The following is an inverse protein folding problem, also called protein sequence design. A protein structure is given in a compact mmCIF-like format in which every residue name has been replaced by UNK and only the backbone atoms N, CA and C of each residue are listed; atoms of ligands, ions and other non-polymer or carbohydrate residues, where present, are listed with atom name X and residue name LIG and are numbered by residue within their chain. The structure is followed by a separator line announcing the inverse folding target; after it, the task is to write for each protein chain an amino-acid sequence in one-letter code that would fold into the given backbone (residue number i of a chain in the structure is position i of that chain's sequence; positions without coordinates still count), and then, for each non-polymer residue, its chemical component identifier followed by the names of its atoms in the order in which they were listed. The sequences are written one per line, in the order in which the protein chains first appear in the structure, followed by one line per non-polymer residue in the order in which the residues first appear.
data_IF_516290522964
#
_entry.id   IF_516290522964
#
_cell.length_a   1.000
_cell.length_b   1.000
_cell.length_c   1.000
_cell.angle_alpha   90.00
_cell.angle_beta   90.00
_cell.angle_gamma   90.00
#
_symmetry.space_group_name_H-M   'P 1'
#
loop_
_entity.id
_entity.type
_entity.pdbx_description
1 polymer ?
#
# COMPACT_ATOMS: atom_id res chain seq x y z
N UNK A 1 2.30 -16.49 -0.19
CA UNK A 1 2.51 -15.05 0.05
C UNK A 1 3.39 -14.31 0.74
N UNK A 2 3.38 -13.57 0.73
CA UNK A 2 4.31 -12.53 1.74
C UNK A 2 3.65 -11.69 1.81
N UNK A 3 3.50 -10.49 2.90
CA UNK A 3 2.89 -9.31 2.97
C UNK A 3 4.01 -8.22 3.46
N UNK A 4 4.05 -7.28 3.15
CA UNK A 4 4.83 -5.77 3.29
C UNK A 4 4.03 -4.67 3.79
N UNK A 5 4.34 -4.27 4.79
CA UNK A 5 3.58 -2.83 4.69
C UNK A 5 4.61 -1.70 5.69
N UNK A 6 4.58 -0.55 6.19
CA UNK A 6 5.59 0.15 6.28
C UNK A 6 5.42 0.38 8.30
N UNK A 7 6.49 1.56 8.33
CA UNK A 7 6.64 1.02 9.75
C UNK A 7 5.77 2.29 10.35
N UNK A 8 4.76 3.01 9.83
CA UNK A 8 3.79 3.59 10.58
C UNK A 8 3.35 3.79 11.77
N UNK A 9 2.68 4.36 12.96
CA UNK A 9 2.60 3.97 14.18
C UNK A 9 1.58 3.00 13.95
N UNK A 10 0.42 3.18 13.52
CA UNK A 10 -0.79 2.73 13.44
C UNK A 10 -0.65 1.58 12.85
N UNK A 11 0.22 1.24 12.18
CA UNK A 11 0.49 -0.57 11.82
C UNK A 11 1.45 -1.27 12.71
N UNK A 12 2.15 -0.22 14.22
CA UNK A 12 2.99 -1.20 15.03
C UNK A 12 2.16 -1.67 15.89
N UNK A 13 0.65 -1.49 15.99
CA UNK A 13 -0.20 -2.29 17.62
C UNK A 13 0.13 -3.94 17.47
N UNK A 14 0.31 -4.16 18.55
CA UNK A 14 0.63 -5.59 19.29
C UNK A 14 -0.63 -6.38 18.49
N UNK A 15 -1.73 -5.70 18.51
CA UNK A 15 -3.19 -6.59 17.50
C UNK A 15 -2.74 -7.20 16.39
N UNK A 16 -2.06 -5.85 15.50
CA UNK A 16 -1.49 -5.91 13.91
C UNK A 16 -0.82 -7.29 13.90
N UNK A 17 0.10 -6.95 14.51
CA UNK A 17 1.36 -8.08 14.74
C UNK A 17 1.00 -9.28 14.85
N UNK A 18 0.09 -9.72 15.90
CA UNK A 18 -0.19 -10.88 16.29
C UNK A 18 -1.19 -11.19 14.87
N UNK A 19 -2.04 -10.68 14.35
CA UNK A 19 -3.12 -10.78 13.52
C UNK A 19 -1.81 -11.18 12.17
N UNK A 20 -0.67 -10.49 12.08
CA UNK A 20 0.06 -10.79 10.73
C UNK A 20 1.00 -12.28 11.12
N UNK A 21 1.59 -12.31 12.08
CA UNK A 21 2.02 -13.56 12.66
C UNK A 21 0.99 -14.85 12.19
N UNK A 22 -0.26 -14.61 13.10
CA UNK A 22 -1.64 -15.34 12.60
C UNK A 22 -1.76 -15.77 10.87
N UNK A 23 -1.55 -14.80 10.58
CA UNK A 23 -1.80 -15.08 9.05
C UNK A 23 -1.14 -15.16 8.07
N UNK A 24 0.09 -14.89 8.55
CA UNK A 24 1.23 -14.80 7.53
C UNK A 24 3.18 -15.83 7.87
N UNK A 25 2.63 -15.93 8.91
CA UNK A 25 3.78 -16.38 10.35
C UNK A 25 5.03 -15.43 10.04
N UNK A 26 6.04 -16.02 9.54
CA UNK A 26 7.32 -15.56 9.35
C UNK A 26 7.61 -14.90 7.92
N UNK A 27 6.38 -14.86 7.04
CA UNK A 27 6.36 -14.13 5.79
C UNK A 27 6.09 -13.14 6.01
N UNK A 28 5.93 -11.86 6.91
CA UNK A 28 5.77 -10.25 6.68
C UNK A 28 6.91 -9.52 7.14
N UNK A 29 7.05 -8.37 6.43
CA UNK A 29 8.20 -7.37 6.09
C UNK A 29 7.12 -6.12 7.42
N UNK A 30 7.92 -5.97 8.24
CA UNK A 30 7.12 -4.91 8.69
C UNK A 30 8.24 -4.25 9.99
N UNK A 31 8.13 -3.05 10.78
CA UNK A 31 8.17 -2.22 11.96
C UNK A 31 7.91 -3.71 13.63
N UNK A 32 9.22 -4.14 13.83
CA UNK A 32 9.56 -5.33 14.57
C UNK A 32 8.34 -6.24 14.26
N UNK A 33 8.25 -7.07 13.08
CA UNK A 33 7.92 -8.23 12.24
C UNK A 33 9.45 -8.58 12.20
N UNK A 34 8.96 -10.41 11.61
CA UNK A 34 10.00 -11.46 11.21
C UNK A 34 11.55 -10.72 10.27
N UNK A 35 11.13 -9.86 9.54
CA UNK A 35 12.13 -8.63 8.63
C UNK A 35 12.03 -7.52 9.00
N UNK A 36 12.59 -7.11 9.47
CA UNK A 36 12.63 -5.41 9.81
C UNK A 36 12.30 -4.55 8.87
N UNK A 37 11.55 -3.44 8.81
CA UNK A 37 11.64 -2.69 7.79
C UNK A 37 12.60 -1.85 8.15
N UNK A 38 13.49 -0.59 7.17
CA UNK A 38 14.06 0.66 7.71
C UNK A 38 12.99 1.60 7.52
N UNK A 39 13.47 2.59 8.68
CA UNK A 39 12.45 3.76 8.92
C UNK A 39 12.44 4.80 7.76
N UNK A 40 11.60 5.21 7.35
CA UNK A 40 11.06 6.31 6.28
C UNK A 40 12.15 5.64 5.23
N UNK A 41 11.26 4.45 4.64
CA UNK A 41 12.10 4.08 3.38
C UNK A 41 10.59 3.95 2.73
N UNK A 42 10.15 5.29 2.03
CA UNK A 42 8.75 4.91 0.72
C UNK A 42 9.16 4.79 -0.24
N UNK A 43 10.89 4.53 -0.40
CA UNK A 43 11.47 4.34 -2.16
C UNK A 43 11.10 2.66 -2.02
N UNK A 44 11.26 1.98 -1.09
CA UNK A 44 11.08 0.48 -0.95
C UNK A 44 9.61 -0.09 -0.92
N UNK A 45 8.91 0.51 -0.34
CA UNK A 45 7.27 0.28 -0.75
C UNK A 45 7.08 0.81 -2.12
N UNK A 46 6.87 -0.51 -2.98
CA UNK A 46 6.13 -0.43 -4.35
C UNK A 46 4.75 -0.07 -4.64
N UNK A 47 4.21 0.31 -3.07
CA UNK A 47 2.85 1.47 -3.27
C UNK A 47 3.11 2.75 -3.08
N UNK A 48 4.16 3.45 -2.64
CA UNK A 48 4.62 4.93 -2.36
C UNK A 48 5.43 4.97 -3.24
N UNK A 49 6.57 4.09 -3.86
CA UNK A 49 7.66 4.08 -4.82
C UNK A 49 7.16 4.68 -6.29
N UNK A 50 5.49 3.13 -6.32
CA UNK A 50 5.00 3.92 -7.67
C UNK A 50 3.74 4.12 -7.68
N UNK A 51 2.79 3.13 -7.20
CA UNK A 51 1.42 2.85 -7.61
C UNK A 51 0.86 4.40 -7.04
N UNK A 52 0.87 4.92 -5.83
CA UNK A 52 -0.14 6.24 -5.01
C UNK A 52 0.31 7.39 -6.14
N UNK A 53 1.34 7.32 -6.27
CA UNK A 53 1.80 8.53 -7.29
C UNK A 53 1.49 8.66 -8.76
N UNK A 54 1.13 7.38 -9.14
CA UNK A 54 0.93 6.69 -10.46
C UNK A 54 -0.27 7.32 -10.84
N UNK A 55 -1.56 6.45 -9.93
CA UNK A 55 -2.86 6.82 -9.53
C UNK A 55 -3.08 8.13 -9.44
N UNK A 56 -2.32 8.49 -8.43
CA UNK A 56 -2.98 10.15 -8.40
C UNK A 56 -2.68 10.89 -9.85
N UNK A 57 -1.98 10.51 -10.64
CA UNK A 57 -2.09 11.23 -11.49
C UNK A 57 -2.49 11.15 -12.57
N UNK A 58 -3.10 10.29 -12.10
CA UNK A 58 -4.74 9.56 -13.32
C UNK A 58 -6.00 10.05 -12.74
N UNK A 59 -5.98 9.89 -11.44
CA UNK A 59 -7.24 10.20 -10.95
C UNK A 59 -7.95 12.13 -11.45
N UNK A 60 -6.58 12.89 -10.74
CA UNK A 60 -6.49 14.08 -11.39
C UNK A 60 -6.23 14.41 -11.98
N UNK A 61 -5.70 14.17 -13.19
CA UNK A 61 -5.89 14.71 -14.59
C UNK A 61 -7.10 15.34 -14.99
N UNK A 62 -8.18 15.41 -14.35
CA UNK A 62 -9.54 16.15 -14.20
C UNK A 62 -9.32 16.80 -13.40
N UNK A 63 -10.31 18.08 -12.98
CA UNK A 63 -10.92 18.30 -11.57
C UNK A 63 -12.32 17.03 -11.10
N UNK A 64 -11.96 16.96 -9.73
CA UNK A 64 -12.81 15.38 -9.17
C UNK A 64 -13.99 16.67 -8.13
N UNK A 65 -14.96 16.19 -8.77
CA UNK A 65 -16.23 17.03 -7.77
C UNK A 65 -17.31 16.52 -7.24
N UNK A 66 -16.60 15.18 -6.65
CA UNK A 66 -17.16 14.63 -5.65
C UNK A 66 -16.49 13.26 -5.36
N UNK A 67 -17.14 12.56 -4.19
CA UNK A 67 -16.43 11.75 -3.07
C UNK A 67 -16.58 10.41 -4.30
N UNK A 68 -18.23 10.31 -4.55
CA UNK A 68 -18.11 9.18 -5.61
C UNK A 68 -17.20 9.10 -6.78
N UNK A 69 -16.81 10.01 -7.36
CA UNK A 69 -15.98 10.60 -8.70
C UNK A 69 -15.18 9.70 -8.25
N UNK A 70 -14.22 10.54 -7.32
CA UNK A 70 -13.20 9.96 -6.72
C UNK A 70 -12.92 8.41 -6.75
N UNK A 71 -14.42 7.92 -6.11
CA UNK A 71 -14.09 6.42 -5.91
C UNK A 71 -13.99 5.93 -7.07
N UNK A 72 -14.97 6.47 -8.26
CA UNK A 72 -15.23 5.64 -9.49
C UNK A 72 -13.68 5.54 -10.01
N UNK A 73 -13.04 6.77 -10.34
CA UNK A 73 -11.48 6.92 -11.33
C UNK A 73 -10.70 5.69 -10.23
N UNK A 74 -10.60 6.08 -9.42
CA UNK A 74 -9.54 4.98 -8.56
C UNK A 74 -9.83 3.80 -8.78
N UNK A 75 -11.05 2.88 -8.78
CA UNK A 75 -11.43 1.86 -9.20
C UNK A 75 -10.83 1.50 -10.98
N UNK A 76 -11.22 2.50 -11.15
CA UNK A 76 -10.71 2.48 -13.14
C UNK A 76 -9.55 2.67 -13.19
N UNK A 77 -8.10 3.70 -12.71
CA UNK A 77 -7.42 3.96 -12.21
C UNK A 77 -6.40 2.73 -12.12
N UNK A 78 -6.79 1.92 -10.94
CA UNK A 78 -6.43 0.91 -10.04
C UNK A 78 -6.64 -0.54 -11.12
N UNK A 79 -7.86 -0.72 -12.05
CA UNK A 79 -7.89 -1.68 -12.71
C UNK A 79 -6.74 -1.68 -14.01
N UNK A 80 -6.83 -0.37 -14.28
CA UNK A 80 -5.48 -0.28 -14.80
C UNK A 80 -4.34 -0.87 -15.33
N UNK A 81 -3.84 -0.64 -13.83
CA UNK A 81 -2.40 -0.61 -13.29
C UNK A 81 -2.39 -2.41 -13.25
N UNK A 82 -3.71 -2.84 -13.32
CA UNK A 82 -3.21 -4.37 -13.05
C UNK A 82 -2.95 -5.04 -14.60
N UNK A 83 -3.29 -4.46 -15.75
CA UNK A 83 -3.39 -4.69 -17.14
C UNK A 83 -1.91 -4.39 -17.51
N UNK A 84 -0.99 -3.59 -16.61
CA UNK A 84 0.08 -3.18 -16.98
C UNK A 84 1.32 -4.64 -17.22
N UNK A 85 2.14 -4.75 -18.37
CA UNK A 85 2.67 -5.84 -18.64
C UNK A 85 3.81 -5.94 -17.52
N UNK A 86 4.46 -6.58 -16.51
CA UNK A 86 5.46 -6.73 -16.00
C UNK A 86 7.12 -6.89 -16.26
#
# INVERSE_FOLDING_TARGET
MWFQHDGVPAHFSIDVRNYLNATFGTRWIGRGGPVPWPPRSPDLSSLDYFLWGHLKHLVYETPVDSVEDLVARLSVAAAGVREIPG
#
